data_IF_025017677237
#
_entry.id   IF_025017677237
#
_cell.length_a   1.000
_cell.length_b   1.000
_cell.length_c   1.000
_cell.angle_alpha   90.00
_cell.angle_beta   90.00
_cell.angle_gamma   90.00
#
_symmetry.space_group_name_H-M   'P 1'
#
loop_
_entity.id
_entity.type
_entity.pdbx_description
1 polymer ?
#
# COMPACT_ATOMS: atom_id res chain seq x y z
N UNK A 1 21.14 -3.64 2.09
CA UNK A 1 19.97 -3.77 3.37
C UNK A 1 20.06 -2.37 3.50
N UNK A 2 18.65 -1.61 3.57
CA UNK A 2 18.25 -0.60 4.52
C UNK A 2 18.35 -0.58 5.93
N UNK A 3 18.94 0.48 6.48
CA UNK A 3 19.44 0.92 7.38
C UNK A 3 18.24 0.30 8.45
N UNK A 4 16.95 0.60 8.44
CA UNK A 4 15.80 -0.07 8.94
C UNK A 4 15.45 -1.45 9.20
N UNK A 5 16.11 -2.06 7.57
CA UNK A 5 15.84 -3.42 7.70
C UNK A 5 17.12 -4.23 8.44
N UNK A 6 18.60 -3.75 8.53
CA UNK A 6 19.29 -3.86 9.51
C UNK A 6 18.87 -3.91 10.70
N UNK A 7 18.07 -2.97 11.53
CA UNK A 7 17.53 -2.98 12.61
C UNK A 7 16.78 -3.47 12.83
N UNK A 8 15.95 -4.14 12.34
CA UNK A 8 14.96 -4.97 12.24
C UNK A 8 15.51 -6.53 12.38
N UNK A 9 16.49 -6.74 11.33
CA UNK A 9 17.25 -8.19 11.58
C UNK A 9 18.21 -8.43 12.73
N UNK A 10 18.92 -6.91 13.34
CA UNK A 10 19.08 -7.53 14.59
C UNK A 10 18.23 -7.38 15.78
N UNK A 11 16.95 -6.97 15.68
CA UNK A 11 16.07 -6.69 16.96
C UNK A 11 15.63 -8.35 16.82
N UNK A 12 15.39 -9.05 15.27
CA UNK A 12 14.71 -10.61 15.52
C UNK A 12 16.15 -11.62 15.75
N UNK A 13 17.29 -10.84 15.79
CA UNK A 13 18.80 -12.28 15.84
C UNK A 13 18.67 -12.20 17.43
N UNK A 14 18.32 -10.84 18.14
CA UNK A 14 18.29 -10.91 19.86
C UNK A 14 17.38 -11.18 20.50
N UNK A 15 16.34 -11.68 19.89
CA UNK A 15 14.68 -12.11 20.57
C UNK A 15 15.18 -13.19 21.43
N UNK A 16 14.58 -13.06 22.71
CA UNK A 16 14.28 -14.52 23.65
C UNK A 16 14.08 -16.00 22.67
N UNK A 17 14.21 -17.19 23.04
CA UNK A 17 13.81 -18.24 22.57
C UNK A 17 12.33 -18.45 22.83
N UNK A 18 11.35 -18.60 21.64
CA UNK A 18 10.11 -18.67 21.99
C UNK A 18 9.67 -17.22 21.10
N UNK A 19 10.10 -16.22 20.97
CA UNK A 19 9.29 -15.29 20.78
C UNK A 19 9.99 -14.62 19.29
N UNK A 20 11.12 -15.07 18.50
CA UNK A 20 11.61 -14.57 17.56
C UNK A 20 10.92 -14.40 16.01
N UNK A 21 9.70 -15.61 15.95
CA UNK A 21 9.08 -15.67 14.64
C UNK A 21 7.77 -14.94 14.73
N UNK A 22 7.12 -14.41 16.10
CA UNK A 22 5.73 -14.08 16.41
C UNK A 22 6.98 -12.59 16.01
N UNK A 23 7.94 -12.47 16.50
CA UNK A 23 8.26 -10.59 16.69
C UNK A 23 8.15 -10.22 15.22
N UNK A 24 9.46 -11.57 14.44
CA UNK A 24 8.96 -11.06 12.85
C UNK A 24 8.21 -10.73 12.26
N UNK A 25 7.23 -11.89 12.56
CA UNK A 25 5.58 -10.80 11.64
C UNK A 25 5.35 -10.00 12.22
N UNK A 26 5.22 -9.82 13.25
CA UNK A 26 4.84 -8.12 13.67
C UNK A 26 5.54 -7.27 13.38
N UNK A 27 7.00 -7.40 12.82
CA UNK A 27 7.75 -6.17 12.22
C UNK A 27 7.61 -6.13 10.95
N UNK A 28 7.23 -7.33 10.58
CA UNK A 28 6.50 -7.32 8.74
C UNK A 28 5.30 -6.36 9.21
N UNK A 29 4.52 -6.58 9.74
CA UNK A 29 2.86 -5.55 9.87
C UNK A 29 3.30 -4.39 10.24
N UNK A 30 4.30 -4.25 11.22
CA UNK A 30 4.28 -2.67 10.79
C UNK A 30 5.48 -2.29 9.85
N UNK A 31 5.90 -2.84 9.31
CA UNK A 31 6.71 -2.24 7.88
C UNK A 31 5.62 -1.62 6.89
N UNK A 32 4.70 -3.07 6.73
CA UNK A 32 3.47 -2.78 5.63
C UNK A 32 2.97 -1.28 6.23
N UNK A 33 2.26 -1.25 7.53
CA UNK A 33 1.98 -0.35 8.10
C UNK A 33 2.51 1.14 8.02
N UNK A 34 3.62 1.30 8.29
CA UNK A 34 4.69 2.79 8.34
C UNK A 34 4.15 2.76 6.54
N UNK A 35 4.52 1.71 5.50
CA UNK A 35 4.45 2.18 4.35
C UNK A 35 3.07 2.77 3.82
N UNK A 36 2.31 2.53 4.63
CA UNK A 36 0.65 2.78 4.39
C UNK A 36 0.34 4.32 5.06
N UNK A 37 0.94 4.33 5.84
CA UNK A 37 1.07 5.68 6.63
C UNK A 37 1.74 6.68 5.53
N UNK A 38 3.10 6.36 4.88
CA UNK A 38 3.41 7.06 4.32
C UNK A 38 2.66 8.00 2.97
N UNK A 39 2.08 6.84 2.40
CA UNK A 39 0.64 6.93 1.14
C UNK A 39 0.27 8.49 1.16
N UNK A 40 -0.58 8.42 2.48
CA UNK A 40 -1.54 9.31 3.53
C UNK A 40 -1.10 10.46 4.22
N UNK A 41 0.11 10.35 4.84
CA UNK A 41 0.37 11.29 5.60
C UNK A 41 1.83 11.97 5.01
N UNK A 42 2.46 13.01 5.89
CA UNK A 42 3.67 13.58 5.63
C UNK A 42 5.02 12.81 5.95
N UNK A 43 5.61 12.68 5.38
CA UNK A 43 7.44 12.09 6.02
C UNK A 43 7.70 12.38 7.08
N UNK A 44 7.62 13.82 7.53
CA UNK A 44 8.11 14.09 8.95
C UNK A 44 6.92 13.45 10.01
N UNK A 45 5.71 13.61 9.75
CA UNK A 45 4.89 13.47 10.74
C UNK A 45 5.10 11.33 10.65
N UNK A 46 5.08 11.07 10.10
CA UNK A 46 5.48 9.20 9.95
C UNK A 46 6.68 9.14 10.53
N UNK A 47 7.87 9.87 10.32
CA UNK A 47 9.07 9.91 11.27
C UNK A 47 9.17 10.13 12.34
N UNK A 48 7.73 11.04 13.57
CA UNK A 48 7.81 11.45 14.68
C UNK A 48 7.21 10.30 15.02
N UNK A 49 5.58 9.94 14.23
CA UNK A 49 5.27 8.69 14.59
C UNK A 49 6.15 7.77 15.16
N UNK A 50 7.03 6.84 14.19
CA UNK A 50 8.17 6.06 14.31
C UNK A 50 9.07 5.88 15.30
N UNK A 51 9.40 6.78 15.69
CA UNK A 51 10.56 7.36 16.66
C UNK A 51 9.75 7.47 18.12
N UNK A 52 8.30 7.98 18.13
CA UNK A 52 7.59 8.11 19.14
C UNK A 52 7.00 6.39 19.72
N UNK A 53 6.51 5.57 18.62
CA UNK A 53 6.20 4.09 19.04
C UNK A 53 7.53 3.28 19.23
N UNK A 54 8.87 3.44 18.40
CA UNK A 54 9.83 3.08 19.18
C UNK A 54 10.24 3.33 20.72
N UNK A 55 10.62 4.58 20.68
CA UNK A 55 10.65 4.59 22.21
C UNK A 55 9.92 4.30 23.23
N UNK A 56 8.82 3.57 22.56
CA UNK A 56 7.50 3.44 23.81
C UNK A 56 7.96 1.63 23.72
N UNK A 57 8.41 1.52 22.68
CA UNK A 57 8.51 -0.42 22.87
C UNK A 57 9.98 -0.05 23.80
N UNK A 58 11.11 -0.14 23.27
CA UNK A 58 12.28 0.51 24.16
C UNK A 58 12.02 0.63 25.82
N UNK A 59 10.85 1.41 26.15
CA UNK A 59 10.52 1.69 27.32
C UNK A 59 9.81 0.26 28.17
N UNK A 60 8.88 -0.40 27.46
CA UNK A 60 8.12 -1.54 27.69
C UNK A 60 8.48 -2.64 27.78
N UNK A 61 8.52 -3.46 26.66
CA UNK A 61 9.16 -4.16 25.63
C UNK A 61 9.49 -4.11 24.34
N UNK A 62 10.27 -4.85 23.71
CA UNK A 62 11.06 -4.73 22.54
C UNK A 62 10.79 -5.87 21.68
N UNK A 63 10.42 -6.57 22.66
CA UNK A 63 10.59 -8.12 22.36
C UNK A 63 9.02 -8.64 22.21
N UNK A 64 8.10 -8.00 23.05
CA UNK A 64 6.70 -8.59 23.36
C UNK A 64 6.07 -7.94 22.05
N UNK A 65 5.93 -9.20 21.08
CA UNK A 65 5.07 -8.99 19.76
C UNK A 65 3.69 -8.36 19.82
N UNK A 66 3.20 -8.59 20.94
CA UNK A 66 1.16 -7.95 20.94
C UNK A 66 1.47 -6.30 20.88
N UNK A 67 2.85 -5.89 21.74
CA UNK A 67 2.98 -4.44 21.13
C UNK A 67 3.77 -3.83 20.26
N UNK A 68 3.56 -4.73 19.38
CA UNK A 68 3.65 -4.32 17.20
C UNK A 68 2.67 -4.14 16.29
N UNK A 69 1.41 -4.56 17.04
CA UNK A 69 0.17 -5.33 15.98
C UNK A 69 -0.27 -3.69 16.38
N UNK A 70 -1.60 -3.64 15.16
CA UNK A 70 -2.07 -2.21 14.44
C UNK A 70 -2.99 -1.52 15.43
N UNK A 71 -3.29 -2.60 16.65
CA UNK A 71 -4.51 -1.84 17.49
C UNK A 71 -3.81 -1.11 18.67
N UNK A 72 -2.48 -1.11 19.01
CA UNK A 72 -1.42 -0.04 19.49
C UNK A 72 -1.19 1.10 19.15
N UNK A 73 -1.18 1.06 17.76
CA UNK A 73 -0.72 1.76 16.92
C UNK A 73 -2.04 3.26 16.59
N UNK A 74 -3.30 2.76 16.54
CA UNK A 74 -4.52 3.36 16.88
C UNK A 74 -4.51 4.19 17.42
N UNK A 75 -3.67 4.59 18.64
CA UNK A 75 -3.50 5.31 19.80
C UNK A 75 -2.82 7.13 19.18
N UNK A 76 -1.75 6.51 18.12
CA UNK A 76 -1.30 8.00 18.05
C UNK A 76 -1.49 9.27 17.23
N UNK A 77 -2.41 10.47 18.02
CA UNK A 77 -2.56 11.20 17.04
C UNK A 77 -1.45 12.48 16.39
N UNK A 78 -0.55 11.65 15.91
CA UNK A 78 0.64 12.42 15.78
C UNK A 78 1.01 12.71 13.99
N UNK A 79 -0.44 12.35 13.44
CA UNK A 79 0.18 11.77 11.71
C UNK A 79 -0.74 13.08 11.03
N UNK A 80 -0.16 13.98 10.66
CA UNK A 80 -0.13 14.88 9.34
C UNK A 80 -0.83 14.38 7.88
N UNK A 81 -2.02 14.57 7.55
CA UNK A 81 -2.20 14.32 6.21
C UNK A 81 -1.14 14.98 5.41
N UNK A 82 -0.93 14.16 3.87
CA UNK A 82 -0.65 14.98 2.88
C UNK A 82 -1.05 15.73 1.71
N UNK A 83 -1.58 16.66 1.97
CA UNK A 83 -2.39 17.03 1.46
C UNK A 83 -2.65 17.18 0.05
N UNK A 84 -1.33 16.89 -1.11
CA UNK A 84 -0.88 16.63 -1.52
C UNK A 84 -1.25 15.52 -2.45
N UNK A 85 -0.61 14.77 -1.67
CA UNK A 85 -1.11 12.85 -1.75
C UNK A 85 -2.59 12.57 -1.79
N UNK A 86 -3.16 13.10 -0.85
CA UNK A 86 -4.78 13.39 -0.82
C UNK A 86 -5.29 13.78 -2.28
N UNK A 87 -5.04 14.89 -2.47
CA UNK A 87 -5.43 15.49 -3.60
C UNK A 87 -5.19 14.32 -5.15
N UNK A 88 -4.20 13.54 -4.98
CA UNK A 88 -3.51 12.47 -6.18
C UNK A 88 -4.22 11.17 -6.03
N UNK A 89 -4.82 10.83 -4.82
CA UNK A 89 -5.75 9.96 -4.20
C UNK A 89 -6.90 10.21 -4.95
N UNK A 90 -7.54 11.55 -4.49
CA UNK A 90 -9.14 11.66 -5.35
C UNK A 90 -9.04 11.91 -6.54
N UNK A 91 -7.85 12.63 -7.58
CA UNK A 91 -8.17 12.44 -8.68
C UNK A 91 -7.89 11.10 -9.77
N UNK A 92 -6.81 10.26 -8.88
CA UNK A 92 -6.65 9.20 -9.70
C UNK A 92 -7.78 8.48 -9.35
N UNK A 93 -8.47 8.35 -8.58
CA UNK A 93 -9.97 7.38 -8.12
C UNK A 93 -11.46 8.02 -9.41
N UNK A 94 -11.11 9.01 -9.29
CA UNK A 94 -12.24 10.09 -10.39
C UNK A 94 -11.57 10.34 -11.49
N UNK A 95 -10.65 9.75 -12.15
CA UNK A 95 -10.18 9.77 -13.29
C UNK A 95 -10.77 9.28 -14.53
N UNK A 96 -11.41 9.92 -15.14
CA UNK A 96 -12.18 8.91 -16.68
C UNK A 96 -11.30 8.11 -16.85
N UNK A 97 -11.78 7.04 -17.12
CA UNK A 97 -10.44 5.88 -18.19
C UNK A 97 -10.35 6.63 -19.19
N UNK A 98 -8.93 6.24 -19.31
CA UNK A 98 -8.21 6.53 -20.63
C UNK A 98 -9.47 6.60 -21.82
N UNK A 99 -10.02 8.00 -22.47
CA UNK A 99 -10.85 7.21 -23.67
C UNK A 99 -10.17 6.63 -24.73
N UNK A 100 -10.34 4.97 -25.05
CA UNK A 100 -9.61 4.48 -25.56
C UNK A 100 -9.53 5.09 -26.90
N UNK A 101 -8.42 5.50 -27.97
CA UNK A 101 -8.21 5.85 -28.87
C UNK A 101 -8.62 4.35 -29.76
N UNK A 102 -9.66 4.31 -30.92
CA UNK A 102 -9.83 3.47 -31.58
C UNK A 102 -8.67 3.77 -32.74
N UNK A 103 -8.42 2.65 -32.52
CA UNK A 103 -6.83 2.04 -33.67
C UNK A 103 -7.93 1.55 -34.42
N UNK A 104 -7.96 1.64 -35.94
CA UNK A 104 -8.81 1.48 -36.84
C UNK A 104 -8.46 0.07 -37.40
N UNK A 105 -8.52 -0.63 -36.77
CA UNK A 105 -8.72 -2.59 -37.21
C UNK A 105 -9.77 -2.78 -37.80
N UNK A 106 -10.54 -3.17 -38.84
CA UNK A 106 -11.29 -3.63 -38.77
C UNK A 106 -11.42 -5.29 -38.66
N UNK A 107 -12.10 -5.52 -37.70
CA UNK A 107 -12.65 -6.83 -37.67
C UNK A 107 -14.05 -7.16 -38.24
N UNK A 108 -14.23 -8.45 -38.87
CA UNK A 108 -15.05 -8.74 -39.87
C UNK A 108 -15.98 -10.11 -38.99
N UNK A 109 -16.84 -9.79 -38.03
CA UNK A 109 -17.19 -10.78 -37.40
C UNK A 109 -18.15 -10.17 -36.12
N UNK A 110 -19.58 -10.31 -36.24
CA UNK A 110 -20.91 -9.70 -35.66
C UNK A 110 -20.97 -10.19 -34.24
N UNK A 111 -20.59 -10.63 -33.24
CA UNK A 111 -19.79 -10.89 -31.85
C UNK A 111 -20.73 -9.91 -30.88
N UNK A 112 -21.68 -9.74 -30.12
CA UNK A 112 -22.13 -8.86 -29.29
C UNK A 112 -21.14 -8.84 -28.12
N UNK A 113 -20.74 -7.27 -27.61
CA UNK A 113 -19.67 -7.16 -26.85
C UNK A 113 -20.25 -6.93 -25.38
N UNK A 114 -19.72 -8.06 -24.85
CA UNK A 114 -19.70 -8.46 -23.55
C UNK A 114 -18.14 -8.10 -22.37
N UNK A 115 -18.71 -8.13 -21.19
CA UNK A 115 -17.54 -7.85 -20.51
C UNK A 115 -15.60 -8.69 -20.72
N UNK A 116 -16.08 -9.84 -21.49
CA UNK A 116 -14.89 -11.15 -21.24
C UNK A 116 -14.65 -10.81 -23.02
N UNK A 117 -14.92 -9.90 -23.37
CA UNK A 117 -14.57 -9.72 -25.06
C UNK A 117 -12.66 -9.85 -24.96
N UNK A 118 -11.82 -9.54 -23.99
CA UNK A 118 -10.33 -9.97 -23.77
C UNK A 118 -9.70 -8.46 -25.20
N UNK A 119 -10.50 -7.36 -25.28
CA UNK A 119 -10.38 -6.35 -26.37
C UNK A 119 -10.43 -6.54 -27.89
N UNK A 120 -11.05 -7.79 -28.09
CA UNK A 120 -11.75 -7.78 -29.68
C UNK A 120 -13.31 -7.16 -29.66
N UNK A 121 -13.63 -5.94 -29.71
CA UNK A 121 -14.62 -5.43 -29.89
C UNK A 121 -14.42 -4.08 -30.78
N UNK A 122 -15.21 -4.22 -31.32
CA UNK A 122 -15.34 -2.88 -32.88
C UNK A 122 -16.09 -2.11 -32.56
N UNK A 123 -17.23 -2.21 -32.15
CA UNK A 123 -18.67 -1.39 -31.52
C UNK A 123 -18.24 0.25 -31.38
N UNK A 124 -18.02 0.88 -31.92
CA UNK A 124 -18.23 2.35 -32.23
C UNK A 124 -18.64 3.27 -30.44
N UNK A 125 -19.56 2.53 -29.78
CA UNK A 125 -19.83 3.31 -28.57
C UNK A 125 -19.82 1.81 -27.48
N UNK A 126 -18.52 1.02 -27.52
CA UNK A 126 -18.53 -0.31 -26.64
C UNK A 126 -18.96 0.76 -25.12
N UNK A 127 -19.78 0.26 -24.23
CA UNK A 127 -19.67 0.30 -22.83
C UNK A 127 -18.66 -0.61 -21.62
N UNK A 128 -17.72 -1.40 -22.43
CA UNK A 128 -16.83 -1.98 -21.35
C UNK A 128 -15.49 -1.15 -21.63
N UNK A 129 -14.79 -1.50 -20.39
CA UNK A 129 -13.05 -1.21 -20.62
C UNK A 129 -12.38 -2.12 -21.77
N UNK A 130 -11.73 -1.79 -22.88
CA UNK A 130 -11.04 -2.44 -23.83
C UNK A 130 -9.31 -2.45 -23.09
N UNK A 131 -8.43 -3.45 -23.15
CA UNK A 131 -7.30 -3.50 -22.91
C UNK A 131 -6.58 -3.38 -24.60
N UNK A 132 -5.96 -2.44 -24.74
CA UNK A 132 -4.71 -2.61 -25.84
C UNK A 132 -3.66 -3.14 -25.88
N UNK A 133 -3.09 -4.33 -25.86
CA UNK A 133 -1.88 -5.25 -26.09
C UNK A 133 -0.90 -4.40 -26.81
N UNK A 134 0.41 -3.76 -27.03
CA UNK A 134 0.88 -3.23 -27.57
C UNK A 134 1.20 -4.21 -28.63
#
# INVERSE_FOLDING_TARGET
MSALALYFYILTAFAPPGVALELSRAIMNYQHHLYDLFKRNTFRSVLVYHFTFHGKRARLDVYDPAGWEPQEIGFFNLLETNEQAALDQFTNEYKPAPKCQATGAKFTGGAPCNKNNDGECNHKNCRYPHVCSY
#
